data_IF_737553148540
#
_entry.id   IF_737553148540
#
_cell.length_a   1.000
_cell.length_b   1.000
_cell.length_c   1.000
_cell.angle_alpha   90.00
_cell.angle_beta   90.00
_cell.angle_gamma   90.00
#
_symmetry.space_group_name_H-M   'P 1'
#
loop_
_entity.id
_entity.type
_entity.pdbx_description
1 polymer ?
#
# COMPACT_ATOMS: atom_id res chain seq x y z
N UNK A 1 0.33 -63.61 -36.86
CA UNK A 1 1.59 -63.12 -36.79
C UNK A 1 1.38 -61.33 -36.82
N UNK A 2 1.72 -60.63 -35.65
CA UNK A 2 1.32 -59.38 -35.55
C UNK A 2 2.78 -58.61 -36.33
N UNK A 3 2.47 -57.51 -37.44
CA UNK A 3 3.85 -57.36 -37.96
C UNK A 3 4.55 -55.92 -36.75
N UNK A 4 5.73 -55.75 -37.10
CA UNK A 4 6.33 -54.96 -36.03
C UNK A 4 6.04 -53.28 -36.16
N UNK A 5 5.09 -52.90 -37.39
CA UNK A 5 4.67 -52.09 -37.40
C UNK A 5 3.40 -52.05 -36.97
N UNK A 6 2.35 -52.89 -36.34
CA UNK A 6 1.28 -52.37 -35.96
C UNK A 6 1.93 -52.54 -34.01
N UNK A 7 3.10 -53.40 -33.46
CA UNK A 7 3.40 -53.15 -32.64
C UNK A 7 3.59 -51.77 -32.06
N UNK A 8 4.30 -51.06 -32.72
CA UNK A 8 4.66 -49.58 -33.16
C UNK A 8 3.41 -48.96 -32.75
N UNK A 9 2.57 -48.94 -33.64
CA UNK A 9 1.38 -48.03 -33.83
C UNK A 9 0.56 -48.39 -32.29
N UNK A 10 0.51 -49.72 -31.69
CA UNK A 10 -0.34 -49.86 -30.47
C UNK A 10 0.80 -49.10 -29.63
N UNK A 11 1.86 -48.92 -29.31
CA UNK A 11 2.66 -48.05 -28.27
C UNK A 11 2.51 -46.66 -28.19
N UNK A 12 1.96 -46.20 -29.66
CA UNK A 12 2.14 -44.60 -29.57
C UNK A 12 1.10 -44.09 -28.73
N UNK A 13 -0.25 -45.17 -28.94
CA UNK A 13 -1.31 -44.52 -28.75
C UNK A 13 -1.59 -45.33 -27.09
N UNK A 14 -0.70 -45.92 -26.59
CA UNK A 14 -0.68 -46.19 -25.33
C UNK A 14 -0.30 -45.21 -24.23
N UNK A 15 0.52 -44.36 -24.75
CA UNK A 15 1.61 -43.25 -24.25
C UNK A 15 0.94 -42.08 -23.96
N UNK A 16 -0.06 -41.99 -24.33
CA UNK A 16 -0.89 -40.56 -24.09
C UNK A 16 -2.00 -40.02 -22.95
N UNK A 17 -1.71 -41.71 -22.69
CA UNK A 17 -2.72 -41.42 -20.96
C UNK A 17 -2.38 -41.44 -20.05
N UNK A 18 -1.23 -40.58 -19.57
CA UNK A 18 -0.43 -40.81 -18.41
C UNK A 18 0.33 -39.87 -17.73
N UNK A 19 0.03 -38.83 -18.53
CA UNK A 19 0.17 -37.28 -18.23
C UNK A 19 -0.68 -36.38 -17.61
N UNK A 20 -1.70 -36.92 -16.96
CA UNK A 20 -2.31 -36.08 -15.74
C UNK A 20 -1.07 -36.05 -14.71
N UNK A 21 -0.49 -35.37 -15.03
CA UNK A 21 0.76 -34.90 -14.25
C UNK A 21 -0.25 -34.05 -13.17
N UNK A 22 0.17 -34.59 -11.83
CA UNK A 22 -0.48 -34.03 -10.87
C UNK A 22 -0.07 -32.18 -10.59
N UNK A 23 -1.21 -31.51 -11.17
CA UNK A 23 -1.05 -30.02 -11.52
C UNK A 23 -1.68 -29.60 -9.43
N UNK A 24 -1.55 -29.88 -8.64
CA UNK A 24 -2.11 -29.96 -7.27
C UNK A 24 -1.25 -30.20 -6.21
N UNK A 25 -0.06 -30.12 -6.33
CA UNK A 25 1.03 -30.44 -5.43
C UNK A 25 2.25 -29.64 -5.74
N UNK A 26 2.26 -28.58 -5.84
CA UNK A 26 3.83 -27.97 -5.84
C UNK A 26 3.23 -26.11 -6.24
N UNK A 27 2.76 -25.10 -5.69
CA UNK A 27 3.63 -23.84 -5.27
C UNK A 27 3.35 -23.53 -3.78
N UNK A 28 4.62 -24.12 -3.15
CA UNK A 28 5.29 -23.37 -2.22
C UNK A 28 5.74 -22.48 -2.70
N UNK A 29 5.08 -20.82 -2.69
CA UNK A 29 6.59 -19.84 -3.87
C UNK A 29 7.98 -19.77 -3.28
N UNK A 30 8.31 -20.48 -4.52
CA UNK A 30 10.03 -20.51 -3.27
C UNK A 30 10.54 -18.93 -3.44
N UNK A 31 11.74 -18.97 -2.58
CA UNK A 31 12.26 -17.60 -2.36
C UNK A 31 12.37 -16.94 -3.68
N UNK A 32 12.33 -17.15 -4.55
CA UNK A 32 12.63 -16.59 -5.84
C UNK A 32 10.79 -16.48 -6.58
N UNK A 33 9.70 -16.50 -5.59
CA UNK A 33 8.42 -15.97 -5.99
C UNK A 33 7.87 -15.26 -4.48
N UNK A 34 8.86 -15.04 -4.19
CA UNK A 34 8.42 -13.93 -3.01
C UNK A 34 8.04 -12.48 -3.28
N UNK A 35 7.08 -12.05 -3.11
CA UNK A 35 6.69 -10.56 -3.17
C UNK A 35 7.55 -9.48 -1.77
N UNK A 36 8.21 -9.21 -2.69
CA UNK A 36 9.13 -8.12 -1.61
C UNK A 36 8.67 -6.78 -1.88
N UNK A 37 8.31 -5.99 -0.29
CA UNK A 37 6.99 -4.86 -0.27
C UNK A 37 8.07 -3.84 0.36
N UNK A 38 7.94 -2.81 0.08
CA UNK A 38 8.36 -1.45 0.46
C UNK A 38 7.52 -0.74 1.39
N UNK A 39 8.10 0.06 2.01
CA UNK A 39 7.00 1.03 2.66
C UNK A 39 7.82 2.58 2.86
N UNK A 40 6.52 2.83 2.43
CA UNK A 40 6.61 4.79 2.19
C UNK A 40 5.79 5.08 3.27
N UNK A 41 6.30 5.91 3.93
CA UNK A 41 5.98 6.57 5.07
C UNK A 41 5.52 5.39 6.48
N UNK A 42 6.10 5.70 7.33
CA UNK A 42 6.19 5.06 8.70
C UNK A 42 5.79 5.54 9.57
N UNK A 43 4.38 5.79 9.85
CA UNK A 43 3.80 6.76 10.54
C UNK A 43 2.64 5.65 11.10
N UNK A 44 1.67 6.34 12.28
CA UNK A 44 0.74 5.73 13.26
C UNK A 44 -0.60 5.21 12.08
N UNK A 45 -0.41 4.87 10.97
CA UNK A 45 -1.03 4.40 10.17
C UNK A 45 -0.90 3.21 9.58
N UNK A 46 0.74 2.80 9.60
CA UNK A 46 1.15 2.19 9.31
C UNK A 46 1.41 0.82 10.36
N UNK A 47 2.20 1.67 11.19
CA UNK A 47 2.14 0.55 12.31
C UNK A 47 0.91 0.35 13.11
N UNK A 48 0.45 0.92 13.17
CA UNK A 48 -0.86 0.00 13.76
C UNK A 48 -1.80 -0.51 12.93
N UNK A 49 -1.91 -0.82 11.75
CA UNK A 49 -2.65 -1.17 10.86
C UNK A 49 -2.07 -2.00 9.94
N UNK A 50 -1.32 -1.16 9.07
CA UNK A 50 -0.86 -1.87 7.59
C UNK A 50 0.30 -3.29 8.27
N UNK A 51 1.16 -2.70 9.05
CA UNK A 51 1.54 -3.70 9.34
C UNK A 51 2.14 -4.85 9.98
N UNK A 52 0.68 -4.76 10.73
CA UNK A 52 0.10 -6.11 11.68
C UNK A 52 -0.88 -6.65 10.63
N UNK A 53 -1.26 -6.64 9.74
CA UNK A 53 -2.61 -6.92 8.85
C UNK A 53 -1.15 -7.82 7.96
N UNK A 54 -0.15 -7.11 7.44
CA UNK A 54 0.93 -7.56 6.43
C UNK A 54 1.29 -8.59 7.08
N UNK A 55 1.77 -8.60 8.50
CA UNK A 55 2.49 -10.11 9.29
C UNK A 55 1.93 -11.21 9.12
N UNK A 56 0.43 -10.53 9.63
CA UNK A 56 0.01 -12.06 10.40
C UNK A 56 -0.26 -13.18 8.73
N UNK A 57 -0.30 -12.18 7.69
CA UNK A 57 -0.87 -13.17 6.45
C UNK A 57 0.80 -13.51 5.20
N UNK A 58 1.91 -12.75 6.09
CA UNK A 58 3.49 -12.99 5.12
C UNK A 58 3.84 -14.23 4.92
N UNK A 59 3.73 -15.02 6.10
CA UNK A 59 3.72 -16.27 5.68
C UNK A 59 3.32 -17.23 4.55
N UNK A 60 1.90 -17.18 5.26
CA UNK A 60 0.88 -17.26 3.90
C UNK A 60 1.25 -17.32 2.47
N UNK A 61 1.06 -16.07 2.05
CA UNK A 61 1.04 -15.18 1.00
C UNK A 61 2.21 -14.88 0.64
N UNK A 62 3.30 -15.77 0.91
CA UNK A 62 4.76 -15.28 0.55
C UNK A 62 5.44 -14.01 0.16
N UNK A 63 5.08 -13.28 1.14
CA UNK A 63 5.47 -11.67 1.07
C UNK A 63 6.63 -11.68 2.34
N UNK A 64 7.12 -10.12 2.05
CA UNK A 64 8.21 -9.96 3.29
C UNK A 64 8.37 -8.26 2.87
N UNK A 65 8.50 -7.28 3.89
CA UNK A 65 9.50 -6.22 4.00
C UNK A 65 10.48 -6.35 3.39
N UNK A 66 10.90 -5.33 2.98
CA UNK A 66 12.50 -5.15 2.28
C UNK A 66 13.25 -4.51 2.03
N UNK A 67 12.09 -2.95 2.08
CA UNK A 67 13.25 -1.66 2.24
C UNK A 67 11.94 -0.60 3.24
N UNK A 68 12.46 0.68 3.98
CA UNK A 68 11.61 1.94 3.62
C UNK A 68 12.16 2.73 3.70
N UNK A 69 11.34 3.82 3.12
CA UNK A 69 11.51 5.48 3.01
C UNK A 69 10.64 6.14 4.00
N UNK A 70 11.14 6.97 4.57
CA UNK A 70 10.89 7.75 5.22
C UNK A 70 11.26 8.71 5.26
N UNK A 71 11.25 10.20 5.12
CA UNK A 71 12.17 11.68 5.16
C UNK A 71 13.04 11.77 6.39
N UNK A 72 11.93 11.45 7.81
CA UNK A 72 12.32 11.52 9.26
C UNK A 72 13.58 10.59 9.42
N UNK A 73 14.76 10.88 10.08
CA UNK A 73 15.21 9.51 10.20
C UNK A 73 15.05 8.71 10.94
N UNK A 74 14.17 9.57 12.21
CA UNK A 74 14.40 8.67 13.08
C UNK A 74 12.82 7.91 13.08
N UNK A 75 12.14 7.75 11.98
CA UNK A 75 11.07 7.19 11.61
C UNK A 75 11.59 5.86 10.89
N UNK A 76 13.23 6.25 9.86
CA UNK A 76 13.02 4.91 9.66
C UNK A 76 14.41 4.01 10.38
N UNK A 77 15.15 4.02 11.65
CA UNK A 77 15.36 3.89 13.06
C UNK A 77 14.50 2.85 13.63
N UNK A 78 13.07 4.03 14.15
CA UNK A 78 12.55 3.03 14.94
C UNK A 78 11.36 1.96 14.06
N UNK A 79 11.57 1.80 12.60
CA UNK A 79 10.88 0.87 12.03
C UNK A 79 12.52 -0.05 11.85
N UNK A 80 13.36 0.07 11.77
CA UNK A 80 14.72 -0.84 11.31
C UNK A 80 14.95 -1.43 12.64
N UNK A 81 14.62 -0.84 14.05
CA UNK A 81 14.55 -1.72 15.39
C UNK A 81 13.22 -2.10 15.43
N UNK A 82 11.97 -2.04 15.16
CA UNK A 82 11.21 -3.03 15.38
C UNK A 82 11.09 -4.16 14.65
N UNK A 83 11.67 -4.26 13.18
CA UNK A 83 11.92 -5.22 12.08
C UNK A 83 12.85 -6.24 12.75
N UNK A 84 13.98 -5.37 12.69
CA UNK A 84 15.25 -6.44 13.73
C UNK A 84 14.92 -7.15 14.37
N UNK A 85 13.99 -6.78 15.52
CA UNK A 85 13.24 -7.58 16.43
C UNK A 85 13.33 -8.69 16.13
N UNK A 86 12.15 -9.17 15.33
CA UNK A 86 11.48 -9.81 14.66
C UNK A 86 12.58 -10.64 13.14
N UNK A 87 13.60 -10.21 13.34
CA UNK A 87 14.28 -11.24 12.21
C UNK A 87 14.38 -10.44 10.95
N UNK A 88 13.56 -9.65 10.84
CA UNK A 88 13.29 -9.12 9.00
C UNK A 88 14.29 -8.29 9.06
N UNK A 89 15.12 -7.98 8.23
CA UNK A 89 16.07 -7.12 7.67
C UNK A 89 15.41 -5.57 6.72
N UNK A 90 15.53 -4.73 6.97
CA UNK A 90 15.10 -3.58 6.08
C UNK A 90 16.11 -2.82 5.33
N UNK A 91 16.56 -2.17 3.84
CA UNK A 91 17.37 -1.29 3.61
C UNK A 91 16.57 -0.20 3.98
N UNK A 92 17.46 0.85 4.55
CA UNK A 92 16.69 2.25 4.75
C UNK A 92 17.07 3.21 3.86
N UNK A 93 16.07 3.39 3.32
CA UNK A 93 16.07 4.76 2.03
C UNK A 93 15.86 6.37 2.99
N UNK A 94 16.46 7.47 2.79
CA UNK A 94 16.21 8.89 2.76
C UNK A 94 15.14 9.50 2.28
N UNK A 95 15.00 9.05 0.93
CA UNK A 95 13.58 9.26 -0.13
C UNK A 95 13.11 8.06 -0.82
N UNK A 96 11.66 8.32 -1.54
CA UNK A 96 11.12 7.37 -2.38
C UNK A 96 12.65 6.89 -3.41
N UNK A 97 13.20 8.04 -4.10
CA UNK A 97 13.93 7.76 -5.07
C UNK A 97 15.30 6.65 -5.05
N UNK A 98 15.83 6.85 -3.45
CA UNK A 98 16.74 6.09 -2.47
C UNK A 98 16.08 4.64 -2.85
N UNK A 99 14.70 4.27 -2.93
CA UNK A 99 13.67 3.31 -2.61
C UNK A 99 13.94 2.97 -3.98
N UNK A 100 13.23 3.07 -4.48
CA UNK A 100 13.04 3.20 -6.40
C UNK A 100 14.26 2.53 -6.84
N UNK A 101 15.25 3.55 -6.50
CA UNK A 101 16.68 3.09 -7.22
C UNK A 101 17.42 1.51 -7.53
N UNK A 102 16.70 1.17 -6.52
CA UNK A 102 16.87 -0.85 -6.37
C UNK A 102 16.08 -1.54 -6.61
N UNK A 103 16.24 -2.72 -7.01
CA UNK A 103 14.95 -3.82 -7.63
C UNK A 103 15.30 -4.74 -7.13
N UNK A 104 14.84 -4.44 -5.84
CA UNK A 104 14.91 -5.46 -4.30
C UNK A 104 12.99 -5.02 -3.90
N UNK A 105 12.44 -4.35 -4.34
CA UNK A 105 11.01 -3.84 -3.96
C UNK A 105 10.32 -3.79 -5.29
N UNK A 106 9.15 -4.51 -5.01
CA UNK A 106 7.87 -5.09 -6.16
C UNK A 106 6.91 -4.51 -6.05
N UNK A 107 6.24 -4.13 -4.75
CA UNK A 107 5.03 -3.55 -4.70
C UNK A 107 5.28 -2.50 -3.16
N UNK A 108 4.65 -1.52 -3.00
CA UNK A 108 4.87 -0.45 -2.20
C UNK A 108 3.57 -0.48 -1.03
N UNK A 109 3.53 -0.39 0.37
CA UNK A 109 2.61 0.35 0.92
C UNK A 109 2.95 1.90 1.08
N UNK A 110 2.12 3.01 0.45
CA UNK A 110 2.33 4.28 0.81
C UNK A 110 1.31 4.79 1.70
N UNK A 111 1.89 5.63 2.81
CA UNK A 111 0.82 6.06 4.11
C UNK A 111 2.03 7.65 4.35
N UNK A 112 2.06 8.12 3.76
CA UNK A 112 2.55 9.24 3.70
C UNK A 112 1.57 10.34 4.50
N UNK A 113 1.85 11.54 4.35
CA UNK A 113 0.57 12.45 4.21
C UNK A 113 0.01 12.41 3.44
N UNK A 114 -1.28 12.96 3.70
CA UNK A 114 -2.32 12.76 3.09
C UNK A 114 -2.28 13.46 1.56
N UNK A 115 -2.08 14.73 1.30
CA UNK A 115 -1.60 15.65 0.33
C UNK A 115 -0.53 14.89 -0.81
N UNK A 116 0.15 14.06 -0.05
CA UNK A 116 0.93 13.10 -1.02
C UNK A 116 1.05 12.01 -1.48
N UNK A 117 -0.09 11.21 -0.99
CA UNK A 117 -0.48 9.59 -1.71
C UNK A 117 -0.80 10.16 -3.34
N UNK A 118 -1.40 10.59 -3.97
CA UNK A 118 -1.75 10.64 -5.11
C UNK A 118 -0.09 10.61 -6.23
N UNK A 119 0.75 11.79 -5.94
CA UNK A 119 1.60 11.90 -5.88
C UNK A 119 2.94 11.06 -5.94
N UNK A 120 3.09 10.39 -4.58
CA UNK A 120 3.87 9.55 -4.53
C UNK A 120 3.25 7.82 -5.15
N UNK A 121 2.09 7.85 -5.21
CA UNK A 121 1.36 6.98 -6.13
C UNK A 121 2.09 6.64 -7.47
N UNK A 122 1.93 7.92 -8.56
CA UNK A 122 2.57 8.16 -9.49
C UNK A 122 3.96 7.70 -9.94
N UNK A 123 4.64 8.18 -8.79
CA UNK A 123 6.15 7.38 -8.57
C UNK A 123 6.02 6.72 -8.10
N UNK A 124 5.74 5.96 -7.85
CA UNK A 124 6.08 4.28 -7.44
C UNK A 124 5.51 3.39 -8.82
N UNK A 125 4.95 3.85 -9.51
CA UNK A 125 4.46 3.03 -10.41
C UNK A 125 4.93 3.22 -11.68
N UNK A 126 5.40 4.18 -11.60
CA UNK A 126 6.55 5.02 -12.88
C UNK A 126 7.70 4.59 -12.83
N UNK A 127 8.04 4.29 -11.30
CA UNK A 127 9.51 3.44 -11.46
C UNK A 127 8.99 1.78 -11.16
N UNK A 128 7.65 1.28 -11.81
CA UNK A 128 7.41 0.01 -12.10
C UNK A 128 6.67 -0.89 -10.81
N UNK A 129 6.63 -0.29 -9.91
CA UNK A 129 6.20 -0.78 -8.66
C UNK A 129 4.61 -0.69 -8.35
N UNK A 130 4.08 -2.22 -7.96
CA UNK A 130 2.47 -1.86 -7.66
C UNK A 130 2.36 -1.42 -6.22
N UNK A 131 1.54 -0.52 -5.90
CA UNK A 131 0.94 0.00 -4.89
C UNK A 131 -0.20 -0.02 -4.03
N UNK A 132 0.06 -0.34 -2.55
CA UNK A 132 -1.44 0.02 -1.81
C UNK A 132 -1.08 1.62 -1.35
N UNK A 133 -2.19 2.67 -1.45
CA UNK A 133 -2.02 3.88 -1.03
C UNK A 133 -3.31 4.10 -0.39
N UNK A 134 -2.93 5.07 1.16
CA UNK A 134 -4.11 5.01 2.16
C UNK A 134 -4.85 5.84 1.45
N UNK A 135 -6.02 6.19 2.21
CA UNK A 135 -7.29 6.80 2.22
C UNK A 135 -6.77 8.16 2.88
N UNK A 136 -6.98 9.16 2.51
CA UNK A 136 -7.69 10.05 1.02
C UNK A 136 -6.82 9.91 -0.18
N UNK A 137 -7.00 9.48 -1.38
CA UNK A 137 -6.38 8.61 -2.09
C UNK A 137 -5.32 10.18 -2.83
N UNK A 138 -6.55 11.37 -3.22
CA UNK A 138 -5.78 12.75 -3.12
C UNK A 138 -6.75 14.12 -2.81
N UNK A 139 -5.97 15.00 -2.47
CA UNK A 139 -6.42 16.43 -1.53
C UNK A 139 -6.86 17.00 -2.80
N UNK A 140 -6.71 17.00 -4.30
CA UNK A 140 -6.77 17.86 -5.43
C UNK A 140 -7.40 16.54 -6.43
N UNK A 141 -8.19 17.35 -7.27
CA UNK A 141 -8.94 16.46 -8.45
C UNK A 141 -7.56 16.53 -9.70
N UNK A 142 -6.59 17.57 -9.83
CA UNK A 142 -5.37 17.96 -10.28
C UNK A 142 -4.35 16.40 -9.89
N UNK A 143 -4.07 16.17 -8.93
CA UNK A 143 -2.88 15.47 -8.34
C UNK A 143 -3.54 13.69 -8.78
N UNK A 144 -4.93 13.69 -8.30
CA UNK A 144 -5.79 12.01 -8.69
C UNK A 144 -5.38 12.13 -10.20
N UNK A 145 -5.62 12.85 -11.08
CA UNK A 145 -5.52 13.00 -12.68
C UNK A 145 -4.09 12.54 -13.01
N UNK A 146 -3.01 12.97 -12.24
CA UNK A 146 -1.70 13.18 -12.23
C UNK A 146 -1.59 10.78 -12.08
N UNK A 147 -2.15 10.77 -11.14
CA UNK A 147 -1.69 9.32 -10.61
C UNK A 147 -2.12 8.35 -11.51
N UNK A 148 -3.77 8.83 -11.74
CA UNK A 148 -4.42 8.27 -12.88
C UNK A 148 -3.62 7.65 -14.32
N UNK A 149 -3.12 8.50 -14.57
CA UNK A 149 -2.62 8.79 -16.03
C UNK A 149 -1.39 7.75 -15.68
N UNK A 150 -0.36 8.35 -14.59
CA UNK A 150 0.62 7.08 -14.39
C UNK A 150 0.39 5.55 -14.17
N UNK A 151 -0.85 5.29 -13.34
CA UNK A 151 -1.34 4.56 -13.10
C UNK A 151 -1.71 3.52 -14.68
N UNK A 152 -2.64 4.04 -15.64
CA UNK A 152 -3.04 3.78 -17.08
C UNK A 152 -1.99 3.60 -17.94
N UNK A 153 -0.88 4.56 -17.97
CA UNK A 153 0.22 4.44 -18.56
C UNK A 153 1.33 3.11 -18.38
N UNK A 154 1.23 3.03 -16.87
CA UNK A 154 2.42 1.60 -16.71
C UNK A 154 1.49 0.59 -16.82
N UNK A 155 0.45 0.29 -16.17
CA UNK A 155 -0.32 -0.76 -15.95
C UNK A 155 -0.49 -1.84 -14.72
N UNK A 156 0.49 -0.90 -13.31
CA UNK A 156 0.78 -1.39 -12.22
C UNK A 156 -0.35 -1.48 -11.53
N UNK A 157 -0.53 -2.45 -11.07
CA UNK A 157 -1.41 -2.74 -9.59
C UNK A 157 -1.64 -1.88 -8.55
N UNK A 158 -2.63 -1.05 -8.63
CA UNK A 158 -3.02 -0.48 -7.72
C UNK A 158 -4.52 -0.11 -6.89
N UNK A 159 -4.42 -0.44 -5.31
CA UNK A 159 -5.02 -0.39 -4.64
C UNK A 159 -5.54 0.75 -3.21
N UNK A 160 -6.55 1.47 -3.35
CA UNK A 160 -6.88 2.21 -2.55
C UNK A 160 -7.50 1.91 -0.92
N UNK A 161 -6.66 2.65 0.10
CA UNK A 161 -6.87 2.42 1.30
C UNK A 161 -8.44 2.22 2.20
N UNK A 162 -9.63 2.16 0.93
CA UNK A 162 -10.53 2.03 1.67
C UNK A 162 -11.46 1.09 1.84
N UNK A 163 -10.22 0.58 3.01
CA UNK A 163 -10.78 -1.07 3.77
C UNK A 163 -12.24 -1.50 4.12
N UNK A 164 -12.82 -0.56 4.21
CA UNK A 164 -14.33 -1.01 4.79
C UNK A 164 -15.24 -1.35 3.53
N UNK A 165 -14.59 -1.73 2.04
CA UNK A 165 -14.97 -2.20 1.19
C UNK A 165 -14.91 -3.85 1.52
N UNK A 166 -13.85 -4.09 2.10
CA UNK A 166 -13.84 -5.61 2.17
C UNK A 166 -14.41 -6.28 3.84
N UNK A 167 -14.82 -5.00 4.20
CA UNK A 167 -15.56 -5.69 5.48
C UNK A 167 -17.24 -6.71 5.94
N UNK A 168 -17.25 -7.56 5.68
CA UNK A 168 -18.14 -8.57 5.49
C UNK A 168 -19.83 -7.80 6.07
N UNK A 169 -19.89 -6.85 6.63
CA UNK A 169 -21.30 -6.02 6.94
C UNK A 169 -21.25 -5.20 5.99
N UNK A 170 -19.92 -4.72 5.26
CA UNK A 170 -20.49 -3.52 3.93
C UNK A 170 -20.01 -4.23 3.06
N UNK A 171 -20.09 -5.57 2.57
CA UNK A 171 -20.24 -6.27 1.61
C UNK A 171 -22.03 -6.90 1.71
N UNK A 172 -22.59 -7.52 2.55
CA UNK A 172 -23.36 -7.86 2.73
C UNK A 172 -25.03 -6.67 3.05
N UNK A 173 -24.32 -5.49 3.54
CA UNK A 173 -25.31 -4.23 2.88
C UNK A 173 -25.21 -4.00 1.39
N UNK A 174 -23.53 -4.19 0.60
CA UNK A 174 -23.75 -3.87 -0.92
C UNK A 174 -24.92 -4.93 -1.22
N UNK A 175 -24.59 -6.22 -0.86
CA UNK A 175 -25.71 -7.54 -1.64
C UNK A 175 -26.58 -7.21 -1.60
N UNK A 176 -27.42 -6.90 -0.27
CA UNK A 176 -28.50 -6.48 0.39
C UNK A 176 -29.28 -4.75 -0.89
N UNK A 177 -28.60 -4.18 -1.21
CA UNK A 177 -28.65 -2.97 -1.75
C UNK A 177 -28.99 -3.53 -3.40
N UNK A 178 -28.00 -4.59 -3.79
CA UNK A 178 -27.62 -5.10 -5.27
C UNK A 178 -29.25 -5.72 -5.51
N UNK A 179 -29.90 -6.09 -4.31
CA UNK A 179 -31.00 -7.53 -4.36
C UNK A 179 -32.14 -7.26 -5.03
N UNK A 180 -32.45 -5.49 -4.68
CA UNK A 180 -33.24 -4.71 -4.76
C UNK A 180 -34.67 -5.28 -3.94
N UNK A 181 -34.11 -5.51 -2.82
CA UNK A 181 -35.22 -5.60 -1.60
C UNK A 181 -35.78 -4.74 -1.21
N UNK A 182 -35.08 -3.96 -1.12
CA UNK A 182 -34.84 -1.99 -0.65
C UNK A 182 -36.28 -1.34 -1.72
N UNK A 183 -36.47 -2.21 -2.89
CA UNK A 183 -37.27 -1.43 -3.58
C UNK A 183 -36.64 0.07 -3.95
N UNK A 184 -37.42 0.84 -4.74
CA UNK A 184 -36.92 2.21 -4.87
C UNK A 184 -36.45 3.10 -3.57
N UNK A 185 -34.67 3.13 -3.76
CA UNK A 185 -34.48 4.25 -2.39
C UNK A 185 -34.66 5.15 -2.76
N UNK A 186 -34.96 6.16 -2.11
CA UNK A 186 -35.87 7.66 -1.72
C UNK A 186 -34.60 8.26 -1.07
N UNK A 187 -34.26 7.87 0.17
CA UNK A 187 -33.11 8.84 0.71
C UNK A 187 -32.10 7.65 1.34
N UNK A 188 -31.04 8.40 1.59
CA UNK A 188 -29.90 7.67 2.28
C UNK A 188 -29.54 8.67 3.22
N UNK A 189 -28.87 8.17 4.41
CA UNK A 189 -28.52 9.34 5.61
C UNK A 189 -27.07 8.41 6.39
N UNK A 190 -26.70 9.40 6.56
CA UNK A 190 -24.94 8.64 7.14
C UNK A 190 -24.29 9.87 8.48
N UNK A 191 -24.34 9.41 8.99
CA UNK A 191 -23.71 10.66 10.20
C UNK A 191 -22.57 9.57 10.58
N UNK A 192 -21.16 10.17 11.08
CA UNK A 192 -20.25 9.93 10.92
C UNK A 192 -19.41 11.24 12.54
N UNK A 193 -20.11 10.68 14.25
CA UNK A 193 -19.87 11.94 15.16
C UNK A 193 -18.34 11.05 15.10
N UNK A 194 -17.69 11.95 15.87
CA UNK A 194 -15.77 11.74 16.38
C UNK A 194 -15.80 13.05 17.60
N UNK A 195 -15.61 12.33 18.87
CA UNK A 195 -14.87 13.17 19.94
C UNK A 195 -14.09 12.70 20.13
N UNK A 196 -13.15 13.47 20.17
CA UNK A 196 -11.67 13.04 20.17
C UNK A 196 -10.51 14.62 20.86
N UNK A 197 -10.98 14.83 21.85
CA UNK A 197 -10.18 15.82 22.60
C UNK A 197 -8.72 16.01 21.95
N UNK A 198 -7.82 17.01 21.35
CA UNK A 198 -6.50 17.23 21.14
C UNK A 198 -6.44 16.03 19.91
N UNK A 199 -7.26 15.88 18.94
CA UNK A 199 -6.99 14.76 17.44
C UNK A 199 -6.11 15.53 16.69
N UNK A 200 -4.95 14.80 16.42
CA UNK A 200 -4.13 15.12 15.59
C UNK A 200 -3.11 15.61 16.13
N UNK A 201 -2.99 16.55 18.00
CA UNK A 201 -2.02 17.04 18.47
C UNK A 201 -0.64 16.38 18.84
N UNK A 202 0.39 16.64 18.53
CA UNK A 202 1.32 15.83 19.39
C UNK A 202 2.56 16.48 19.73
N UNK A 203 1.91 16.87 20.93
CA UNK A 203 2.83 17.92 21.83
C UNK A 203 4.22 17.24 22.23
N UNK A 204 4.41 15.53 22.39
CA UNK A 204 5.41 15.19 22.94
C UNK A 204 6.06 14.61 21.98
N UNK A 205 5.76 14.62 20.59
CA UNK A 205 6.90 14.11 19.17
C UNK A 205 7.10 15.49 18.52
N UNK A 206 6.18 16.48 18.43
CA UNK A 206 6.35 18.37 17.91
C UNK A 206 8.02 18.37 18.03
N UNK A 207 8.33 18.28 19.29
CA UNK A 207 9.40 19.29 19.66
C UNK A 207 10.87 18.38 19.59
N UNK A 208 10.95 17.06 18.57
CA UNK A 208 11.64 16.07 18.44
C UNK A 208 12.20 15.97 16.95
N UNK A 209 11.24 16.39 16.14
CA UNK A 209 11.64 17.04 15.07
C UNK A 209 12.36 17.76 14.82
N UNK A 210 13.29 17.84 14.51
CA UNK A 210 14.28 19.14 13.46
C UNK A 210 14.12 19.02 12.50
N UNK A 211 14.60 20.10 11.90
CA UNK A 211 15.09 20.67 10.48
C UNK A 211 15.78 19.66 9.80
N UNK A 212 16.89 19.58 10.34
CA UNK A 212 18.51 18.64 9.95
C UNK A 212 17.62 17.07 9.78
N UNK A 213 16.66 16.75 10.23
CA UNK A 213 16.59 15.30 10.54
C UNK A 213 15.31 14.86 9.60
N UNK A 214 15.05 15.72 7.90
CA UNK A 214 14.40 15.70 7.60
C UNK A 214 14.68 16.33 6.63
N UNK A 215 13.95 15.99 5.43
CA UNK A 215 14.05 17.01 3.89
C UNK A 215 12.33 17.82 4.06
N UNK A 216 12.38 18.96 4.33
CA UNK A 216 11.18 19.97 4.61
C UNK A 216 10.70 20.12 2.81
N UNK A 217 11.92 20.30 2.25
CA UNK A 217 11.50 20.89 0.52
C UNK A 217 11.08 19.55 -0.08
N UNK A 218 11.42 18.52 -0.05
CA UNK A 218 10.70 16.96 -0.10
C UNK A 218 9.13 17.12 0.32
N UNK A 219 9.43 17.28 1.57
CA UNK A 219 7.98 17.00 2.37
C UNK A 219 6.82 17.90 2.19
N UNK A 220 7.21 19.03 1.40
CA UNK A 220 6.08 20.24 0.79
C UNK A 220 5.55 19.32 -0.67
N UNK A 221 6.81 19.01 -1.35
CA UNK A 221 6.12 18.23 -2.60
C UNK A 221 5.06 19.26 -3.62
N UNK A 222 3.96 19.50 -3.42
CA UNK A 222 3.28 20.39 -4.77
C UNK A 222 2.89 21.80 -3.43
N UNK A 223 2.99 22.22 -2.90
CA UNK A 223 2.82 22.77 -1.42
C UNK A 223 3.32 23.91 -1.32
N UNK A 224 2.88 25.12 -1.56
CA UNK A 224 3.45 26.18 -1.73
C UNK A 224 5.01 26.18 -0.60
N UNK A 225 5.49 26.49 -1.01
CA UNK A 225 7.07 26.90 -0.20
C UNK A 225 7.03 27.54 1.24
N UNK A 226 7.18 27.22 2.27
CA UNK A 226 7.03 27.81 3.31
C UNK A 226 8.39 27.52 4.74
N UNK A 227 8.70 28.08 5.61
CA UNK A 227 10.20 28.16 6.84
C UNK A 227 9.09 26.58 7.18
N UNK A 228 10.33 25.88 7.62
CA UNK A 228 10.17 24.42 8.15
C UNK A 228 9.25 24.61 9.59
N UNK A 229 8.35 24.11 9.61
CA UNK A 229 7.92 24.63 11.09
C UNK A 229 7.59 22.51 11.22
N UNK A 230 7.80 21.98 12.20
CA UNK A 230 7.59 20.50 13.05
C UNK A 230 6.03 19.93 13.13
N UNK A 231 5.41 21.61 13.30
CA UNK A 231 3.99 20.78 13.61
C UNK A 231 3.66 20.90 11.91
N UNK A 232 3.30 21.00 11.08
CA UNK A 232 3.24 21.18 9.13
C UNK A 232 3.63 19.84 8.98
N UNK A 233 4.68 19.39 9.51
CA UNK A 233 5.19 18.15 9.35
C UNK A 233 4.65 16.76 10.13
N UNK A 234 3.96 17.04 11.61
CA UNK A 234 3.52 16.15 12.14
C UNK A 234 2.68 16.00 12.45
N UNK A 235 1.57 17.51 12.22
CA UNK A 235 0.22 17.90 12.65
C UNK A 235 -0.43 18.52 11.47
N UNK A 236 -0.35 17.83 10.13
CA UNK A 236 -0.37 18.55 8.70
C UNK A 236 -1.88 18.50 9.08
N UNK A 237 -2.92 17.95 9.81
CA UNK A 237 -4.22 17.97 9.17
C UNK A 237 -4.80 19.40 10.05
N UNK A 238 -3.99 19.63 10.54
CA UNK A 238 -4.56 21.11 11.20
C UNK A 238 -4.38 22.04 10.58
N UNK A 239 -3.55 22.07 9.68
CA UNK A 239 -3.13 23.02 8.59
C UNK A 239 -3.70 23.22 7.18
N UNK A 240 -3.60 24.45 6.91
CA UNK A 240 -3.90 24.71 5.33
C UNK A 240 -2.60 25.22 4.83
N UNK A 241 -2.23 24.44 3.78
CA UNK A 241 -2.90 23.78 2.71
C UNK A 241 -2.99 22.55 2.87
N UNK A 242 -2.01 22.15 4.12
CA UNK A 242 -2.06 20.48 3.70
C UNK A 242 -2.64 19.64 4.49
N UNK A 243 -3.83 20.63 4.52
CA UNK A 243 -5.15 19.07 4.82
C UNK A 243 -6.96 20.13 4.59
N UNK A 244 -7.72 19.49 4.55
CA UNK A 244 -9.03 19.99 4.22
C UNK A 244 -9.62 19.29 5.76
N UNK A 245 -9.13 18.88 6.46
CA UNK A 245 -9.56 18.93 7.57
C UNK A 245 -10.12 17.44 8.29
N UNK A 246 -11.07 17.57 8.92
CA UNK A 246 -12.44 16.44 8.86
C UNK A 246 -12.94 15.74 8.22
N UNK A 247 -13.30 16.77 6.89
CA UNK A 247 -13.88 16.13 5.32
C UNK A 247 -12.58 15.48 4.85
N UNK A 248 -11.57 15.72 4.61
CA UNK A 248 -10.41 15.17 3.45
C UNK A 248 -10.32 13.97 4.32
N UNK A 249 -10.33 14.09 5.80
CA UNK A 249 -10.33 12.62 6.67
C UNK A 249 -11.18 11.14 6.07
N UNK A 250 -12.24 11.15 5.64
CA UNK A 250 -12.93 10.54 5.23
C UNK A 250 -13.64 10.62 3.95
N UNK A 251 -13.21 10.91 3.48
CA UNK A 251 -13.25 10.69 1.95
C UNK A 251 -11.55 9.88 1.47
#
# INVERSE_FOLDING_TARGET
MTTRREFIQKTALGAAGLTLGARSYSRVPGANDRIRVGIVGYSDRFRGALSPAFLSLAKELNFEFTAISDLWSKRREDADAFYKAQGISLRLARNNEELYGKDDTDAVFISTADFQHALHCAEAVEAGRDAYVEKPFAETMADARVALKAVQKTGKIVQIGSQRRSAGNYIAANEYINSGKFGKIVMVEMTWNVNQPGRWRRPGVVPTLKEADTDWKRYQMNRPAAAFDPRKYLEFRLFWPYSSGIPGQWM
#
